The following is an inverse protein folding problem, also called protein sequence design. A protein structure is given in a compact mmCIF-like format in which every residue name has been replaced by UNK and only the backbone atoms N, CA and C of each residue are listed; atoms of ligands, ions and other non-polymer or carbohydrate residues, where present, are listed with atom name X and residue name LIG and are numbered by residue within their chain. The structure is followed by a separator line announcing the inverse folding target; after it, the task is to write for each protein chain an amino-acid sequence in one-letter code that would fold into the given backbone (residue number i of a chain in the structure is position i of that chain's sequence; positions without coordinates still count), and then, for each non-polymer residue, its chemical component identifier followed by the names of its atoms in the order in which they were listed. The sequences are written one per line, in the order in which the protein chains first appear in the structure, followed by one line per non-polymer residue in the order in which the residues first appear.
data_IF_095703683919
#
_entry.id   IF_095703683919
#
_cell.length_a   1.000
_cell.length_b   1.000
_cell.length_c   1.000
_cell.angle_alpha   90.00
_cell.angle_beta   90.00
_cell.angle_gamma   90.00
#
_symmetry.space_group_name_H-M   'P 1'
#
loop_
_entity.id
_entity.type
_entity.pdbx_description
1 polymer ?
#
# COMPACT_ATOMS: atom_id res chain seq x y z
N UNK A 1 11.99 14.50 -50.35
CA UNK A 1 12.41 14.86 -49.26
C UNK A 1 11.06 13.80 -48.02
N UNK A 2 11.99 12.65 -47.08
CA UNK A 2 11.22 11.94 -47.04
C UNK A 2 10.39 11.99 -45.92
N UNK A 3 9.24 11.02 -46.05
CA UNK A 3 8.45 11.18 -44.79
C UNK A 3 8.95 10.64 -43.13
N UNK A 4 9.12 11.69 -42.40
CA UNK A 4 8.94 10.62 -40.76
C UNK A 4 8.10 10.69 -40.35
N UNK A 5 7.38 9.51 -40.69
CA UNK A 5 7.04 8.67 -39.67
C UNK A 5 7.01 8.39 -37.96
N UNK A 6 6.37 9.19 -37.30
CA UNK A 6 6.52 9.06 -36.12
C UNK A 6 6.45 7.95 -35.39
N UNK A 7 7.42 7.67 -34.97
CA UNK A 7 7.32 6.12 -34.17
C UNK A 7 7.06 5.90 -33.02
N UNK A 8 5.39 5.93 -32.65
CA UNK A 8 4.93 5.70 -31.21
C UNK A 8 5.67 4.25 -30.66
N UNK A 9 5.86 4.52 -29.45
CA UNK A 9 6.74 3.43 -28.32
C UNK A 9 5.71 2.65 -28.46
N UNK A 10 5.69 1.39 -29.17
CA UNK A 10 4.89 0.15 -28.87
C UNK A 10 5.27 -0.40 -27.91
N UNK A 11 3.73 -0.24 -27.01
CA UNK A 11 3.80 -1.06 -25.82
C UNK A 11 3.98 -2.59 -25.66
N UNK A 12 5.18 -2.82 -25.57
CA UNK A 12 5.45 -4.15 -26.05
C UNK A 12 4.49 -5.61 -24.89
N UNK A 13 4.05 -6.57 -25.41
CA UNK A 13 3.18 -7.25 -25.15
C UNK A 13 3.40 -8.09 -23.79
N UNK A 14 3.24 -7.13 -22.81
CA UNK A 14 3.07 -7.34 -21.09
C UNK A 14 2.33 -8.68 -20.84
N UNK A 15 2.99 -9.46 -20.92
CA UNK A 15 2.47 -11.20 -21.08
C UNK A 15 1.51 -11.19 -20.16
N UNK A 16 0.51 -11.92 -19.98
CA UNK A 16 -0.51 -12.33 -18.88
C UNK A 16 -0.39 -12.24 -17.73
N UNK A 17 -0.69 -11.05 -17.26
CA UNK A 17 -0.53 -10.43 -15.67
C UNK A 17 -1.69 -11.41 -15.10
N UNK A 18 -1.32 -13.10 -14.44
CA UNK A 18 -2.26 -13.77 -13.88
C UNK A 18 -2.55 -12.68 -12.77
N UNK A 19 -3.02 -12.50 -12.18
CA UNK A 19 -4.26 -11.77 -11.02
C UNK A 19 -3.85 -13.08 -10.15
N UNK A 20 -2.99 -13.25 -9.13
CA UNK A 20 -2.51 -14.26 -8.61
C UNK A 20 -3.94 -13.94 -7.20
N UNK A 21 -4.60 -14.44 -7.00
CA UNK A 21 -5.63 -14.22 -5.79
C UNK A 21 -5.05 -14.88 -4.71
N UNK A 22 -4.61 -14.02 -3.98
CA UNK A 22 -3.88 -14.75 -2.77
C UNK A 22 -5.12 -14.07 -1.89
N UNK A 23 -5.65 -15.08 -0.81
CA UNK A 23 -5.82 -15.12 0.06
C UNK A 23 -5.40 -14.00 0.56
N UNK A 24 -5.37 -12.70 0.29
CA UNK A 24 -4.66 -12.03 1.30
C UNK A 24 -5.53 -11.58 2.24
N UNK A 25 -4.73 -12.44 3.81
CA UNK A 25 -4.64 -12.00 4.98
C UNK A 25 -4.81 -10.41 4.96
N UNK A 26 -6.04 -9.76 5.89
CA UNK A 26 -6.09 -8.46 5.85
C UNK A 26 -4.96 -7.48 6.69
N UNK A 27 -3.99 -8.49 7.19
CA UNK A 27 -2.67 -8.74 7.83
C UNK A 27 -1.33 -8.29 7.06
N UNK A 28 -1.84 -9.06 5.73
CA UNK A 28 -1.10 -8.52 4.72
C UNK A 28 -0.98 -7.11 3.54
N UNK A 29 -2.19 -6.94 3.56
CA UNK A 29 -2.46 -5.41 2.96
C UNK A 29 -1.92 -4.27 3.40
N UNK A 30 -0.66 -4.29 4.59
CA UNK A 30 -0.60 -3.11 5.36
C UNK A 30 0.80 -3.46 5.70
N UNK A 31 1.87 -2.61 6.04
CA UNK A 31 3.18 -2.80 6.79
C UNK A 31 3.55 -2.33 7.64
N UNK A 32 4.26 -2.28 8.70
CA UNK A 32 4.39 -1.20 10.07
C UNK A 32 5.92 -1.50 9.61
N UNK A 33 6.17 0.10 10.21
CA UNK A 33 7.61 0.07 10.79
C UNK A 33 7.74 1.10 11.66
N UNK A 34 8.95 1.31 12.40
CA UNK A 34 9.34 2.30 13.40
C UNK A 34 9.67 3.76 12.95
N UNK A 35 8.83 4.67 13.25
CA UNK A 35 9.62 5.89 12.06
C UNK A 35 10.87 6.10 12.70
N UNK A 36 11.58 5.99 13.88
CA UNK A 36 12.62 6.48 14.45
C UNK A 36 13.56 4.94 14.96
N UNK A 37 14.94 4.63 14.90
CA UNK A 37 15.25 3.75 16.02
C UNK A 37 15.03 3.76 17.50
N UNK A 38 15.47 4.99 17.66
CA UNK A 38 15.35 5.16 18.99
C UNK A 38 13.61 5.64 19.48
N UNK A 39 13.13 5.38 18.55
CA UNK A 39 11.53 5.97 19.14
C UNK A 39 10.40 5.02 18.80
N UNK A 40 9.73 4.20 19.71
CA UNK A 40 8.87 3.52 19.22
C UNK A 40 7.55 4.01 18.77
N UNK A 41 7.01 5.50 18.51
CA UNK A 41 6.21 6.08 18.48
C UNK A 41 6.56 7.25 17.76
N UNK A 42 5.87 7.33 16.85
CA UNK A 42 4.83 6.50 15.61
C UNK A 42 4.82 5.85 15.33
N UNK A 43 4.06 4.33 15.88
CA UNK A 43 4.12 3.38 14.63
C UNK A 43 3.77 3.77 13.12
N UNK A 44 4.37 3.79 12.46
CA UNK A 44 4.04 3.58 10.69
C UNK A 44 3.18 2.57 10.30
N UNK A 45 2.05 3.30 9.62
CA UNK A 45 1.34 2.14 9.06
C UNK A 45 1.45 2.19 7.50
N UNK A 46 1.84 1.80 6.23
CA UNK A 46 1.54 2.06 4.59
C UNK A 46 0.90 0.96 4.28
N UNK A 47 0.65 1.19 3.20
CA UNK A 47 0.37 -0.23 2.35
C UNK A 47 1.14 -1.22 1.84
N UNK A 48 0.91 -2.01 2.05
CA UNK A 48 1.75 -3.39 1.59
C UNK A 48 1.78 -3.34 -0.33
N UNK A 49 0.39 -2.91 -0.65
CA UNK A 49 0.11 -3.46 -2.41
C UNK A 49 -0.54 -1.70 -2.68
N UNK A 50 -0.45 -1.72 -3.91
CA UNK A 50 -1.25 -0.75 -4.64
C UNK A 50 -2.86 -0.38 -4.50
N UNK A 51 -3.24 0.32 -4.17
CA UNK A 51 -4.93 0.57 -3.93
C UNK A 51 -5.17 0.09 -2.70
N UNK A 52 -4.35 -0.21 -1.66
CA UNK A 52 -5.60 -0.17 -0.20
C UNK A 52 -6.18 1.10 -0.27
N UNK A 53 -7.43 0.88 -0.40
CA UNK A 53 -8.22 1.94 0.30
C UNK A 53 -8.03 2.10 2.14
N UNK A 54 -7.97 3.40 2.80
CA UNK A 54 -7.48 3.36 4.09
C UNK A 54 -8.89 3.07 4.82
N UNK A 55 -9.50 3.47 4.48
CA UNK A 55 -11.14 3.59 5.30
C UNK A 55 -11.82 2.59 5.38
N UNK A 56 -11.83 1.45 4.33
CA UNK A 56 -12.25 0.17 4.18
C UNK A 56 -11.62 -1.02 4.64
N UNK A 57 -10.14 -0.51 4.84
CA UNK A 57 -9.01 -1.20 5.43
C UNK A 57 -9.50 -0.97 7.07
N UNK A 58 -9.67 -0.05 7.55
CA UNK A 58 -9.68 0.58 8.62
C UNK A 58 -11.15 -0.14 9.53
N UNK A 59 -11.97 -0.14 8.78
CA UNK A 59 -13.40 -0.04 9.14
C UNK A 59 -13.28 -2.14 9.30
N UNK A 60 -12.20 -2.18 8.46
CA UNK A 60 -12.53 -3.97 8.33
C UNK A 60 -11.29 -4.70 9.79
N UNK A 61 -10.60 -3.81 10.00
CA UNK A 61 -9.12 -4.04 10.86
C UNK A 61 -9.37 -3.15 11.77
N UNK A 62 -10.60 -2.73 12.91
CA UNK A 62 -10.77 -1.77 14.15
C UNK A 62 -9.68 -2.64 15.24
N UNK A 63 -10.48 -3.42 15.72
CA UNK A 63 -9.74 -4.51 16.76
C UNK A 63 -8.14 -4.82 16.33
N UNK A 64 -7.12 -4.36 15.67
CA UNK A 64 -5.96 -4.62 15.19
C UNK A 64 -5.56 -3.21 14.89
N UNK A 65 -6.28 -1.84 14.27
CA UNK A 65 -5.72 -0.38 15.04
C UNK A 65 -5.59 -0.36 16.44
N UNK A 66 -6.86 -0.36 17.20
CA UNK A 66 -6.95 -0.76 18.85
C UNK A 66 -6.03 -1.11 19.21
N UNK A 67 -5.52 -2.78 19.31
CA UNK A 67 -4.50 -2.86 19.80
C UNK A 67 -2.93 -2.28 19.24
N UNK A 68 -2.74 -2.14 18.25
CA UNK A 68 -1.46 -1.00 17.85
C UNK A 68 -1.37 0.47 18.46
N UNK A 69 -2.69 0.86 18.88
CA UNK A 69 -3.05 2.08 19.50
C UNK A 69 -2.15 1.76 20.45
N UNK A 70 -2.68 0.68 21.58
CA UNK A 70 -2.67 0.57 22.86
C UNK A 70 -1.39 0.08 23.13
N UNK A 71 -0.43 -0.36 21.79
CA UNK A 71 0.98 -1.22 22.08
C UNK A 71 1.84 0.58 22.01
N UNK A 72 1.56 1.34 20.79
CA UNK A 72 2.40 2.16 19.90
C UNK A 72 1.92 3.63 20.65
N UNK A 73 0.83 3.52 21.65
CA UNK A 73 0.28 5.60 21.50
C UNK A 73 0.31 6.20 20.63
N UNK A 74 0.70 6.17 19.49
CA UNK A 74 0.36 6.73 18.23
C UNK A 74 0.84 6.05 16.83
N UNK A 75 -0.01 6.30 15.84
CA UNK A 75 0.05 5.61 14.29
C UNK A 75 0.17 6.73 13.64
N UNK A 76 1.03 6.47 12.46
CA UNK A 76 1.14 7.11 11.66
C UNK A 76 0.67 6.55 10.30
N UNK A 77 -0.59 6.55 9.34
CA UNK A 77 -0.71 6.28 8.27
C UNK A 77 -0.09 7.21 7.00
N UNK A 78 0.95 6.41 5.95
CA UNK A 78 1.36 7.08 5.41
C UNK A 78 1.24 6.29 3.78
N UNK A 79 1.92 6.82 3.09
CA UNK A 79 1.36 6.87 1.26
C UNK A 79 0.15 6.06 1.26
N UNK A 80 -0.96 5.91 1.67
CA UNK A 80 -2.61 5.65 1.64
C UNK A 80 -2.67 6.89 0.50
N UNK A 81 -3.56 6.38 -0.43
CA UNK A 81 -4.48 7.55 -1.49
C UNK A 81 -5.39 7.89 -0.43
N UNK A 82 -5.46 9.85 0.07
CA UNK A 82 -6.46 10.13 0.72
C UNK A 82 -6.73 11.31 -0.05
N UNK A 83 -7.88 11.08 -1.00
CA UNK A 83 -8.43 12.41 -1.78
C UNK A 83 -9.56 12.75 -1.67
#
# INVERSE_FOLDING_TARGET
MKKEDAQVPSLKKLGTITRKTFKVSQDTLIETEQLLPESSIPLVVKPAIAGVDLLEWAASNKEAIEALLLKHRALLFRNFNVN
#
